data_IF_935327701841
#
_entry.id   IF_935327701841
#
_cell.length_a   1.000
_cell.length_b   1.000
_cell.length_c   1.000
_cell.angle_alpha   90.00
_cell.angle_beta   90.00
_cell.angle_gamma   90.00
#
_symmetry.space_group_name_H-M   'P 1'
#
loop_
_entity.id
_entity.type
_entity.pdbx_description
1 polymer ?
#
# COMPACT_ATOMS: atom_id res chain seq x y z
N UNK A 1 55.29 0.99 -13.89
CA UNK A 1 54.51 2.10 -13.48
C UNK A 1 53.19 1.91 -14.33
N UNK A 2 52.30 1.31 -14.17
CA UNK A 2 50.53 1.09 -15.18
C UNK A 2 50.02 -0.08 -14.66
N UNK A 3 50.58 -0.70 -14.04
CA UNK A 3 49.59 -1.86 -13.90
C UNK A 3 48.60 -1.77 -12.12
N UNK A 4 48.65 -0.80 -11.37
CA UNK A 4 47.59 -0.54 -10.11
C UNK A 4 46.69 0.18 -10.73
N UNK A 5 46.49 1.35 -11.94
CA UNK A 5 45.36 2.14 -11.83
C UNK A 5 44.30 1.55 -12.67
N UNK A 6 44.94 0.42 -13.25
CA UNK A 6 43.87 -0.51 -13.99
C UNK A 6 42.80 -1.28 -13.44
N UNK A 7 43.94 -1.54 -12.13
CA UNK A 7 43.03 -2.75 -10.98
C UNK A 7 41.94 -1.75 -10.55
N UNK A 8 42.25 -0.49 -9.93
CA UNK A 8 41.57 0.08 -8.96
C UNK A 8 40.57 1.20 -10.12
N UNK A 9 40.61 0.99 -11.15
CA UNK A 9 39.11 1.72 -12.00
C UNK A 9 38.39 0.64 -12.35
N UNK A 10 38.75 -1.12 -12.19
CA UNK A 10 37.67 -2.32 -12.46
C UNK A 10 37.26 -2.31 -11.33
N UNK A 11 37.46 -2.16 -10.30
CA UNK A 11 37.06 -2.33 -8.75
C UNK A 11 36.12 -1.43 -8.40
N UNK A 12 36.20 0.01 -9.09
CA UNK A 12 35.05 1.05 -8.76
C UNK A 12 34.07 1.06 -10.01
N UNK A 13 34.51 0.30 -10.91
CA UNK A 13 33.74 0.24 -12.26
C UNK A 13 32.42 -1.31 -12.12
N UNK A 14 32.71 -1.96 -11.43
CA UNK A 14 32.07 -3.55 -10.41
C UNK A 14 31.18 -2.92 -9.43
N UNK A 15 31.49 -2.02 -8.30
CA UNK A 15 31.36 -1.59 -7.23
C UNK A 15 30.36 -0.62 -7.76
N UNK A 16 29.91 0.23 -8.68
CA UNK A 16 28.75 1.18 -9.45
C UNK A 16 27.88 0.39 -9.92
N UNK A 17 28.47 -0.75 -10.75
CA UNK A 17 27.60 -1.71 -11.62
C UNK A 17 26.66 -2.42 -10.80
N UNK A 18 27.52 -3.28 -9.67
CA UNK A 18 26.65 -3.78 -8.48
C UNK A 18 25.44 -2.99 -7.98
N UNK A 19 25.72 -1.73 -8.09
CA UNK A 19 24.83 -0.54 -6.62
C UNK A 19 23.55 -0.64 -8.07
N UNK A 20 23.94 0.00 -8.66
CA UNK A 20 22.70 0.25 -9.90
C UNK A 20 21.83 -0.78 -10.10
N UNK A 21 22.36 -2.20 -10.09
CA UNK A 21 21.85 -3.33 -10.57
C UNK A 21 20.56 -4.09 -9.60
N UNK A 22 21.36 -2.78 -8.58
CA UNK A 22 20.23 -3.27 -7.06
C UNK A 22 18.55 -2.48 -7.20
N UNK A 23 18.56 -1.50 -8.20
CA UNK A 23 18.02 -0.27 -8.03
C UNK A 23 16.58 -1.20 -9.08
N UNK A 24 16.36 -2.02 -9.76
CA UNK A 24 15.31 -2.34 -10.62
C UNK A 24 14.34 -3.73 -10.34
N UNK A 25 14.50 -4.55 -9.08
CA UNK A 25 14.44 -5.79 -8.89
C UNK A 25 13.55 -6.12 -7.74
N UNK A 26 12.56 -6.20 -7.54
CA UNK A 26 11.82 -6.83 -6.52
C UNK A 26 12.09 -7.25 -5.69
N UNK A 27 12.51 -7.51 -4.80
CA UNK A 27 12.79 -8.39 -3.53
C UNK A 27 11.83 -9.72 -3.10
N UNK A 28 12.03 -11.02 -2.58
CA UNK A 28 11.28 -12.01 -2.51
C UNK A 28 10.55 -11.58 -1.55
N UNK A 29 10.95 -10.88 -0.34
CA UNK A 29 10.11 -10.15 0.44
C UNK A 29 8.87 -9.56 -0.27
N UNK A 30 9.29 -8.39 -1.03
CA UNK A 30 8.20 -7.45 -1.98
C UNK A 30 7.60 -8.53 -2.66
N UNK A 31 7.84 -8.97 -3.64
CA UNK A 31 6.91 -10.34 -4.04
C UNK A 31 6.06 -11.35 -3.19
N UNK A 32 6.63 -11.77 -2.19
CA UNK A 32 5.53 -12.68 -1.15
C UNK A 32 4.52 -11.43 -0.64
N UNK A 33 5.03 -9.90 -0.61
CA UNK A 33 3.82 -9.09 0.46
C UNK A 33 2.63 -8.70 -0.65
N UNK A 34 3.07 -8.56 -2.25
CA UNK A 34 3.17 -7.89 -3.32
C UNK A 34 1.42 -9.12 -3.59
N UNK A 35 2.20 -10.81 -3.64
CA UNK A 35 1.14 -11.67 -3.74
C UNK A 35 -0.03 -11.90 -2.79
N UNK A 36 0.62 -11.57 -1.53
CA UNK A 36 -0.52 -11.60 -1.12
C UNK A 36 -1.94 -10.79 -1.03
N UNK A 37 -1.24 -9.33 -0.38
CA UNK A 37 -1.73 -8.40 -1.09
C UNK A 37 -2.80 -7.77 -2.28
N UNK A 38 -2.37 -7.93 -3.50
CA UNK A 38 -3.02 -7.82 -4.37
C UNK A 38 -4.36 -8.89 -4.86
N UNK A 39 -5.41 -8.18 -4.35
CA UNK A 39 -6.55 -8.99 -4.50
C UNK A 39 -8.01 -7.94 -3.75
N UNK A 40 -9.24 -8.60 -4.01
CA UNK A 40 -10.52 -8.39 -3.56
C UNK A 40 -10.41 -9.04 -2.05
N UNK A 41 -10.93 -8.43 -1.07
CA UNK A 41 -11.28 -8.73 0.37
C UNK A 41 -12.53 -8.12 1.11
N UNK A 42 -13.13 -9.06 1.46
CA UNK A 42 -14.47 -8.30 1.87
C UNK A 42 -14.74 -8.66 3.39
N UNK A 43 -15.45 -7.99 3.88
CA UNK A 43 -15.90 -8.01 5.44
C UNK A 43 -17.34 -8.52 5.95
N UNK A 44 -17.80 -8.89 4.80
CA UNK A 44 -19.16 -9.70 4.72
C UNK A 44 -19.49 -10.10 6.04
N UNK A 45 -18.88 -11.39 6.02
CA UNK A 45 -18.93 -11.99 7.54
C UNK A 45 -19.31 -11.43 8.72
N UNK A 46 -18.50 -10.70 9.02
CA UNK A 46 -18.47 -9.62 10.23
C UNK A 46 -19.64 -8.54 10.12
N UNK A 47 -19.54 -7.92 9.37
CA UNK A 47 -20.81 -7.35 8.87
C UNK A 47 -22.41 -7.65 9.10
N UNK A 48 -22.47 -9.21 9.04
CA UNK A 48 -23.83 -9.88 8.89
C UNK A 48 -23.80 -10.15 10.52
N UNK A 49 -22.92 -10.79 10.95
CA UNK A 49 -22.72 -11.20 12.35
C UNK A 49 -22.73 -9.96 13.39
N UNK A 50 -22.57 -8.45 13.12
CA UNK A 50 -21.97 -7.30 14.02
C UNK A 50 -22.57 -6.17 13.21
N UNK A 51 -23.80 -5.95 12.97
CA UNK A 51 -24.20 -4.46 11.63
C UNK A 51 -24.14 -3.56 12.36
N UNK A 52 -24.86 -3.27 13.42
CA UNK A 52 -24.80 -2.45 14.26
C UNK A 52 -23.31 -1.65 14.21
N UNK A 53 -22.18 -2.30 14.45
CA UNK A 53 -20.62 -1.63 14.69
C UNK A 53 -20.11 -1.94 13.03
N UNK A 54 -19.85 -2.63 12.10
CA UNK A 54 -19.32 -2.85 11.23
C UNK A 54 -20.07 -2.79 9.66
N UNK A 55 -20.45 -1.50 9.09
CA UNK A 55 -20.20 -1.77 7.94
C UNK A 55 -19.73 -1.99 6.97
N UNK A 56 -20.70 -3.34 5.92
CA UNK A 56 -19.75 -3.80 4.77
C UNK A 56 -18.97 -3.49 4.02
N UNK A 57 -18.06 -3.60 3.46
CA UNK A 57 -16.74 -2.92 2.79
C UNK A 57 -16.11 -4.07 2.11
N UNK A 58 -16.04 -3.18 0.46
CA UNK A 58 -14.70 -3.85 0.06
C UNK A 58 -13.53 -3.08 0.15
N UNK A 59 -12.37 -3.77 0.05
CA UNK A 59 -11.21 -3.34 0.07
C UNK A 59 -10.67 -4.18 -0.99
N UNK A 60 -9.81 -2.69 -2.42
CA UNK A 60 -9.27 -3.43 -3.71
C UNK A 60 -8.12 -3.45 -3.55
N UNK A 61 -7.00 -4.51 -4.07
CA UNK A 61 -5.33 -3.42 -4.31
C UNK A 61 -5.11 -4.02 -5.70
N UNK A 62 -5.58 -3.24 -6.51
CA UNK A 62 -4.62 -3.92 -8.11
C UNK A 62 -3.49 -3.24 -8.60
N UNK A 63 -2.83 -4.05 -9.25
CA UNK A 63 -1.30 -4.03 -8.98
C UNK A 63 -1.64 -3.04 -10.59
N UNK A 64 -0.53 -1.87 -10.28
CA UNK A 64 -0.17 -0.79 -11.61
C UNK A 64 0.60 -1.14 -12.52
N UNK A 65 0.84 -1.80 -12.88
CA UNK A 65 1.60 -2.60 -13.51
C UNK A 65 2.93 -1.70 -14.99
N UNK A 66 1.86 -0.95 -15.16
CA UNK A 66 3.09 0.03 -16.21
C UNK A 66 3.29 1.42 -15.29
N UNK A 67 2.97 1.50 -13.97
CA UNK A 67 4.04 2.55 -12.89
C UNK A 67 5.37 1.64 -12.18
N UNK A 68 6.15 2.32 -11.99
CA UNK A 68 6.97 1.73 -10.77
C UNK A 68 6.98 0.59 -10.52
N UNK A 69 7.75 -0.65 -9.92
CA UNK A 69 7.54 -1.73 -9.47
C UNK A 69 6.86 -1.84 -8.16
N UNK A 70 6.24 -2.26 -7.40
CA UNK A 70 5.19 -2.26 -6.08
C UNK A 70 4.25 -1.17 -6.02
N UNK A 71 4.13 -0.44 -7.57
CA UNK A 71 2.97 0.50 -7.33
C UNK A 71 1.24 -0.39 -7.79
N UNK A 72 0.77 -0.36 -6.47
CA UNK A 72 -0.68 -0.37 -6.48
C UNK A 72 -2.03 0.37 -6.28
N UNK A 73 -3.25 0.57 -6.78
CA UNK A 73 -4.47 1.09 -6.50
C UNK A 73 -4.76 0.23 -5.74
N UNK A 74 -5.52 1.02 -4.43
CA UNK A 74 -5.77 0.94 -3.05
C UNK A 74 -7.43 1.46 -3.08
N UNK A 75 -8.85 0.74 -3.68
CA UNK A 75 -9.42 1.38 -3.85
C UNK A 75 -11.13 0.72 -2.21
N UNK A 76 -11.67 1.69 -1.53
CA UNK A 76 -12.61 1.16 -0.30
C UNK A 76 -13.63 1.52 -0.96
N UNK A 77 -14.35 0.71 -1.06
CA UNK A 77 -16.03 0.70 -1.10
C UNK A 77 -17.20 0.01 -0.38
N UNK A 78 -18.16 0.52 -0.38
CA UNK A 78 -19.64 -0.18 0.46
C UNK A 78 -19.86 -0.88 -0.51
N UNK A 79 -20.45 -2.16 0.52
CA UNK A 79 -21.19 -2.98 -0.61
C UNK A 79 -22.19 -2.60 -1.24
N UNK A 80 -23.18 -1.59 -0.26
CA UNK A 80 -24.36 -0.98 -1.19
C UNK A 80 -24.04 0.06 -2.49
N UNK A 81 -23.02 0.30 -2.64
CA UNK A 81 -22.25 1.49 -3.98
C UNK A 81 -21.23 0.51 -4.47
N UNK A 82 -20.41 -0.54 -4.40
CA UNK A 82 -19.68 -0.67 -5.00
C UNK A 82 -18.86 0.15 -5.92
N UNK A 83 -19.44 0.95 -6.95
CA UNK A 83 -18.68 1.30 -7.93
C UNK A 83 -18.42 2.79 -7.65
N UNK A 84 -18.43 3.31 -6.71
CA UNK A 84 -18.35 4.82 -5.81
C UNK A 84 -17.44 4.58 -4.69
N UNK A 85 -16.04 4.37 -5.19
CA UNK A 85 -15.51 4.10 -3.74
C UNK A 85 -15.31 6.01 -3.14
N UNK A 86 -15.14 5.42 -1.83
CA UNK A 86 -15.30 6.36 -0.63
C UNK A 86 -13.94 6.85 -0.40
N UNK A 87 -13.09 6.09 -0.68
CA UNK A 87 -11.68 6.14 -0.82
C UNK A 87 -10.71 5.59 -1.92
N UNK A 88 -9.70 6.10 -2.63
CA UNK A 88 -8.83 6.01 -3.64
C UNK A 88 -7.56 6.14 -3.29
N UNK A 89 -6.58 5.65 -3.96
CA UNK A 89 -4.97 5.49 -3.03
C UNK A 89 -4.18 4.96 -4.03
N UNK A 90 -2.77 5.54 -4.60
CA UNK A 90 -1.76 4.58 -4.63
C UNK A 90 -0.73 4.51 -3.81
N UNK A 91 -0.45 2.96 -3.27
CA UNK A 91 0.40 2.98 -2.53
C UNK A 91 1.70 2.17 -3.77
N UNK A 92 2.58 2.14 -3.03
CA UNK A 92 3.86 1.58 -3.43
C UNK A 92 4.79 1.23 -2.28
N UNK A 93 5.10 -0.41 -2.63
CA UNK A 93 5.77 -1.11 -1.21
C UNK A 93 7.05 -0.86 -1.75
N UNK A 94 7.94 -0.83 -0.98
CA UNK A 94 9.78 -0.90 -1.37
C UNK A 94 10.06 -1.36 0.22
N UNK A 95 11.01 -2.83 -0.23
CA UNK A 95 11.93 -2.99 1.10
C UNK A 95 13.15 -2.27 1.46
N UNK A 96 13.00 -1.84 2.49
CA UNK A 96 14.65 -1.10 3.28
C UNK A 96 14.96 -1.18 3.67
N UNK A 97 15.02 -2.69 4.16
CA UNK A 97 15.89 -3.63 5.05
C UNK A 97 15.06 -4.83 4.89
N UNK A 98 16.11 -6.10 5.19
CA UNK A 98 15.42 -7.72 5.54
C UNK A 98 13.97 -7.58 6.33
N UNK A 99 13.35 -8.36 5.96
CA UNK A 99 11.75 -8.25 6.08
C UNK A 99 11.34 -6.81 6.73
N UNK A 100 11.63 -5.49 6.20
CA UNK A 100 11.10 -4.47 6.47
C UNK A 100 10.42 -3.61 5.28
N UNK A 101 9.22 -3.40 5.36
CA UNK A 101 8.83 -2.63 3.57
C UNK A 101 7.95 -1.21 4.10
N UNK A 102 8.79 -0.08 4.00
CA UNK A 102 7.94 1.04 3.49
C UNK A 102 6.31 1.10 2.58
N UNK A 103 5.83 1.45 2.85
CA UNK A 103 4.64 1.32 1.86
C UNK A 103 4.21 3.35 1.98
N UNK A 104 4.83 3.45 0.61
CA UNK A 104 4.57 4.97 0.31
C UNK A 104 3.13 5.44 -0.32
N UNK A 105 2.57 6.08 0.48
CA UNK A 105 1.12 7.04 0.33
C UNK A 105 0.88 7.73 -0.47
N UNK A 106 0.24 7.73 -1.27
CA UNK A 106 -0.22 8.86 -2.47
C UNK A 106 -1.64 9.18 -2.42
N UNK A 107 -2.01 10.22 -2.57
CA UNK A 107 -3.99 10.69 -3.24
C UNK A 107 -3.69 11.02 -4.25
N UNK A 108 -5.09 10.83 -5.01
CA UNK A 108 -5.07 11.59 -6.01
C UNK A 108 -5.42 12.97 -6.34
N UNK A 109 -4.99 14.18 -7.63
CA UNK A 109 -5.27 15.18 -7.45
C UNK A 109 -6.63 15.37 -7.95
N UNK A 110 -7.27 13.93 -8.64
CA UNK A 110 -8.54 14.25 -9.22
C UNK A 110 -9.08 12.71 -9.50
N UNK A 111 -9.21 12.31 -8.11
CA UNK A 111 -10.16 11.17 -7.57
C UNK A 111 -11.16 10.66 -8.52
N UNK A 112 -12.07 11.43 -8.81
CA UNK A 112 -13.74 11.32 -9.50
C UNK A 112 -13.06 10.74 -11.00
N UNK A 113 -12.02 10.95 -11.76
CA UNK A 113 -11.02 10.51 -12.61
C UNK A 113 -11.00 8.96 -12.86
N UNK A 114 -10.82 8.69 -12.17
CA UNK A 114 -9.81 7.32 -11.46
C UNK A 114 -10.51 6.18 -10.83
N UNK A 115 -12.22 6.54 -10.63
CA UNK A 115 -13.43 5.95 -9.76
C UNK A 115 -13.44 4.50 -10.29
N UNK A 116 -13.40 4.32 -11.68
CA UNK A 116 -13.80 3.05 -12.31
C UNK A 116 -12.16 2.43 -12.31
N UNK A 117 -10.93 2.59 -12.08
CA UNK A 117 -9.99 2.15 -12.56
C UNK A 117 -9.68 0.87 -12.01
N UNK A 118 -10.42 0.13 -10.62
CA UNK A 118 -9.88 -1.02 -10.35
C UNK A 118 -10.90 -1.76 -11.42
N UNK A 119 -11.73 -1.66 -11.93
CA UNK A 119 -12.57 -2.38 -12.94
C UNK A 119 -12.59 -2.48 -14.51
N UNK A 120 -12.03 -1.33 -14.82
CA UNK A 120 -11.72 -0.63 -16.19
C UNK A 120 -10.25 -0.44 -16.33
N UNK A 121 -9.99 -1.51 -17.07
CA UNK A 121 -8.08 -1.82 -17.57
C UNK A 121 -7.80 -0.43 -17.83
N UNK A 122 -8.37 0.21 -19.37
CA UNK A 122 -8.20 1.18 -19.89
C UNK A 122 -8.20 2.84 -19.10
N UNK A 123 -9.21 2.94 -18.02
CA UNK A 123 -9.22 3.68 -17.30
C UNK A 123 -8.13 3.93 -16.49
N UNK A 124 -7.68 2.27 -15.79
CA UNK A 124 -6.79 1.90 -14.92
C UNK A 124 -4.98 2.72 -15.51
N UNK A 125 -4.96 2.13 -16.95
CA UNK A 125 -3.92 2.60 -17.65
C UNK A 125 -3.60 3.83 -18.14
N UNK A 126 -4.15 4.66 -17.44
CA UNK A 126 -4.00 6.20 -18.03
C UNK A 126 -3.82 6.68 -16.72
N UNK A 127 -3.46 6.36 -15.73
CA UNK A 127 -2.86 6.54 -14.37
C UNK A 127 -1.41 7.26 -14.43
N UNK A 128 -0.84 8.16 -14.14
CA UNK A 128 0.51 8.41 -14.54
C UNK A 128 0.61 9.09 -12.67
N UNK A 129 2.31 9.10 -12.92
CA UNK A 129 2.84 9.65 -11.89
C UNK A 129 2.50 11.04 -11.91
N UNK A 130 2.23 11.87 -12.42
CA UNK A 130 2.14 12.81 -12.54
C UNK A 130 0.61 13.55 -11.69
N UNK A 131 -0.42 12.19 -11.90
CA UNK A 131 -1.52 12.67 -10.84
C UNK A 131 -1.46 12.42 -9.71
N UNK A 132 -0.62 12.34 -8.88
CA UNK A 132 -0.45 11.54 -7.56
C UNK A 132 0.30 12.74 -6.85
N UNK A 133 -0.40 13.09 -5.73
CA UNK A 133 0.24 13.67 -4.49
C UNK A 133 0.84 12.97 -3.01
N UNK A 134 2.16 12.82 -2.96
CA UNK A 134 2.44 12.20 -2.01
C UNK A 134 2.03 12.50 -0.77
N UNK A 135 1.73 11.79 0.53
CA UNK A 135 0.95 12.59 1.71
C UNK A 135 2.38 12.24 2.81
N UNK A 136 3.28 12.30 2.58
CA UNK A 136 4.70 12.48 3.39
C UNK A 136 4.44 12.01 4.98
N UNK A 137 3.61 11.92 5.43
CA UNK A 137 3.23 11.90 7.11
C UNK A 137 2.44 10.62 7.29
N UNK A 138 2.07 9.90 6.12
CA UNK A 138 1.08 8.76 5.98
C UNK A 138 1.46 7.49 5.54
N UNK A 139 3.19 7.10 5.40
CA UNK A 139 3.56 6.34 5.16
C UNK A 139 3.49 5.08 5.99
N UNK A 140 3.38 3.62 5.35
CA UNK A 140 3.70 2.61 6.77
C UNK A 140 4.58 2.12 6.70
N UNK A 141 4.94 1.39 8.04
CA UNK A 141 6.48 0.51 7.99
C UNK A 141 6.03 -0.98 7.80
N UNK A 142 6.07 -1.62 7.27
CA UNK A 142 5.32 -3.08 7.32
C UNK A 142 6.49 -3.80 8.06
N UNK A 143 6.49 -4.82 8.91
CA UNK A 143 7.39 -6.06 9.59
C UNK A 143 7.04 -7.08 9.18
N UNK A 144 7.99 -8.09 7.96
CA UNK A 144 7.59 -9.73 7.90
C UNK A 144 7.74 -10.19 9.02
N UNK A 145 7.07 -11.31 9.40
CA UNK A 145 7.28 -11.95 10.20
C UNK A 145 6.72 -13.53 10.13
N UNK A 146 7.09 -14.44 11.47
CA UNK A 146 6.64 -15.64 10.56
C UNK A 146 5.11 -16.01 10.39
N UNK A 147 4.51 -15.28 10.76
CA UNK A 147 2.60 -15.51 10.51
C UNK A 147 1.75 -14.59 9.78
N UNK A 148 2.70 -13.77 8.98
CA UNK A 148 2.21 -12.62 7.95
C UNK A 148 3.27 -11.07 8.15
N UNK A 149 2.33 -10.11 7.77
CA UNK A 149 2.81 -9.07 7.54
C UNK A 149 1.93 -7.72 8.84
N UNK A 150 2.69 -7.04 9.31
CA UNK A 150 2.08 -6.16 10.09
C UNK A 150 2.54 -4.90 9.57
N UNK A 151 1.80 -3.57 9.92
CA UNK A 151 1.78 -2.27 9.09
C UNK A 151 1.03 -1.53 10.22
N UNK A 152 1.68 -0.65 10.23
CA UNK A 152 1.90 0.73 11.16
C UNK A 152 1.92 2.06 10.43
N UNK A 153 1.16 3.10 10.92
CA UNK A 153 1.66 4.34 10.45
C UNK A 153 3.38 4.65 10.88
N UNK A 154 4.53 4.70 10.03
CA UNK A 154 5.88 4.94 10.04
C UNK A 154 5.65 5.41 11.14
N UNK A 155 6.77 5.23 12.20
CA UNK A 155 7.50 5.37 13.53
C UNK A 155 8.15 6.84 13.38
N UNK A 156 7.56 7.76 14.37
CA UNK A 156 7.98 9.49 14.13
C UNK A 156 7.34 10.29 12.96
N UNK A 157 6.37 9.48 12.06
CA UNK A 157 5.44 10.02 11.61
C UNK A 157 3.98 10.18 11.94
N UNK A 158 3.69 11.54 11.59
CA UNK A 158 2.14 12.18 12.49
C UNK A 158 1.66 12.41 11.18
N UNK A 159 0.68 11.56 10.43
CA UNK A 159 -0.45 11.28 9.56
C UNK A 159 -1.71 11.98 9.99
N UNK A 160 -1.61 13.72 9.16
CA UNK A 160 -3.00 14.07 9.40
C UNK A 160 -4.20 14.02 8.81
N UNK A 161 -5.38 13.84 9.28
CA UNK A 161 -6.27 13.88 8.62
C UNK A 161 -6.79 14.59 8.77
N UNK A 162 -8.05 15.41 7.67
CA UNK A 162 -9.00 16.25 8.15
C UNK A 162 -10.90 15.38 7.45
N UNK A 163 -11.44 15.39 8.67
CA UNK A 163 -12.77 14.31 8.53
C UNK A 163 -13.44 15.25 9.44
N UNK A 164 -15.17 15.78 8.00
CA UNK A 164 -16.01 16.99 8.44
C UNK A 164 -15.71 17.89 9.42
N UNK A 165 -14.20 18.18 8.77
CA UNK A 165 -14.22 19.60 8.87
C UNK A 165 -13.09 19.93 10.24
N UNK A 166 -12.83 18.75 10.87
CA UNK A 166 -11.85 18.21 11.79
C UNK A 166 -10.72 17.88 11.46
N UNK A 167 -9.52 18.54 12.11
CA UNK A 167 -7.98 17.85 11.87
C UNK A 167 -7.93 16.64 13.04
N UNK A 168 -7.43 15.62 12.46
CA UNK A 168 -7.03 14.54 13.97
C UNK A 168 -5.62 13.75 13.21
N UNK A 169 -4.90 13.40 14.12
CA UNK A 169 -3.74 12.29 13.92
C UNK A 169 -4.84 11.12 13.67
N UNK A 170 -3.80 10.41 12.63
CA UNK A 170 -4.59 9.03 11.83
C UNK A 170 -3.38 8.20 13.02
N UNK A 171 -4.27 6.98 13.76
CA UNK A 171 -3.56 5.74 14.20
C UNK A 171 -3.95 4.59 13.20
N UNK A 172 -3.08 4.00 12.02
CA UNK A 172 -3.66 3.09 11.56
C UNK A 172 -2.83 1.79 12.00
N UNK A 173 -3.27 0.65 11.28
CA UNK A 173 -2.39 -0.46 12.05
C UNK A 173 -3.23 -1.40 10.66
N UNK A 174 -2.80 -2.83 10.12
CA UNK A 174 -2.90 -3.66 9.45
C UNK A 174 -2.55 -4.61 9.77
N UNK A 175 -3.28 -6.02 9.74
CA UNK A 175 -1.99 -7.32 10.01
C UNK A 175 -2.55 -7.83 8.40
N UNK A 176 -1.71 -8.66 7.60
CA UNK A 176 -2.00 -9.39 6.25
C UNK A 176 -1.39 -10.73 6.49
N UNK A 177 -2.27 -11.51 6.06
CA UNK A 177 -1.77 -13.24 6.57
C UNK A 177 -2.95 -14.05 5.27
N UNK A 178 -2.21 -15.08 4.89
CA UNK A 178 -2.27 -15.50 3.47
C UNK A 178 -3.76 -14.96 3.21
N UNK A 179 -4.60 -15.37 3.87
CA UNK A 179 -6.20 -14.99 2.85
C UNK A 179 -7.18 -14.28 3.98
N UNK A 180 -5.87 -13.21 5.25
CA UNK A 180 -7.41 -12.12 5.64
C UNK A 180 -6.18 -11.41 5.69
N UNK A 181 -6.94 -10.12 5.99
CA UNK A 181 -6.25 -8.99 6.08
C UNK A 181 -7.34 -8.03 7.24
N UNK A 182 -6.84 -7.46 8.45
CA UNK A 182 -7.27 -6.91 9.48
C UNK A 182 -7.15 -5.46 9.57
N UNK A 183 -7.69 -4.49 9.75
CA UNK A 183 -7.06 -3.41 9.70
C UNK A 183 -7.87 -2.65 11.00
N UNK A 184 -7.27 -1.18 10.75
CA UNK A 184 -7.70 -0.80 12.55
C UNK A 184 -7.38 0.59 12.14
N UNK A 185 -8.19 1.66 11.87
CA UNK A 185 -8.31 3.18 11.53
C UNK A 185 -9.26 3.68 12.74
N UNK A 186 -8.58 5.08 13.39
CA UNK A 186 -8.71 5.79 14.39
C UNK A 186 -8.21 7.09 13.94
N UNK A 187 -9.07 8.31 14.10
CA UNK A 187 -8.83 9.74 14.79
C UNK A 187 -8.56 10.14 15.88
N UNK A 188 -7.63 10.74 16.27
CA UNK A 188 -7.23 11.04 17.48
C UNK A 188 -6.66 12.57 17.95
N UNK A 189 -7.09 13.22 18.49
CA UNK A 189 -7.26 14.13 18.27
C UNK A 189 -5.87 15.13 18.72
N UNK A 190 -5.25 16.20 17.77
CA UNK A 190 -3.99 16.00 17.56
C UNK A 190 -3.23 16.94 19.75
N UNK A 191 -4.50 17.22 20.21
CA UNK A 191 -3.75 17.64 21.65
C UNK A 191 -4.36 16.82 22.76
N UNK A 192 -5.30 16.06 22.86
CA UNK A 192 -5.41 15.25 24.08
C UNK A 192 -5.22 13.95 23.87
N UNK A 193 -4.80 13.25 22.69
CA UNK A 193 -4.85 12.29 21.91
C UNK A 193 -6.16 11.17 22.53
N UNK A 194 -7.66 12.07 23.01
CA UNK A 194 -9.13 11.46 22.63
C UNK A 194 -9.06 10.91 21.29
N UNK A 195 -9.77 10.05 21.32
CA UNK A 195 -10.21 9.24 20.06
C UNK A 195 -11.66 10.21 19.67
N UNK A 196 -11.33 10.41 18.65
CA UNK A 196 -12.77 11.18 17.61
C UNK A 196 -13.70 10.37 16.69
N UNK A 197 -12.88 9.37 15.63
CA UNK A 197 -13.58 8.82 15.09
C UNK A 197 -12.86 7.29 14.67
N UNK A 198 -13.31 6.44 14.20
CA UNK A 198 -13.05 5.40 13.87
C UNK A 198 -13.27 4.18 14.72
N UNK A 199 -13.01 2.94 14.32
CA UNK A 199 -13.74 1.64 14.89
C UNK A 199 -13.35 1.77 16.36
N UNK A 200 -15.04 1.10 16.41
CA UNK A 200 -15.22 1.31 18.37
C UNK A 200 -15.01 -0.25 18.95
N UNK A 201 -15.42 -1.14 18.05
CA UNK A 201 -15.83 -2.84 18.29
C UNK A 201 -14.22 -3.34 18.21
N UNK A 202 -13.43 -3.18 17.74
CA UNK A 202 -12.17 -3.28 16.99
C UNK A 202 -12.12 -3.42 15.42
N UNK A 203 -11.33 -4.10 14.99
CA UNK A 203 -10.29 -4.48 13.83
C UNK A 203 -11.65 -5.00 12.83
N UNK A 204 -11.64 -3.92 12.00
CA UNK A 204 -11.88 -4.47 10.53
C UNK A 204 -11.59 -6.03 10.31
N UNK A 205 -12.57 -7.30 9.92
CA UNK A 205 -11.87 -8.43 9.10
C UNK A 205 -12.20 -8.97 7.87
N UNK A 206 -11.31 -8.91 7.54
CA UNK A 206 -11.44 -9.29 6.10
C UNK A 206 -11.28 -10.43 5.22
N UNK A 207 -11.58 -10.95 4.61
CA UNK A 207 -11.25 -12.39 3.77
C UNK A 207 -11.15 -11.91 2.33
N UNK A 208 -10.16 -12.61 2.00
CA UNK A 208 -9.79 -12.58 0.43
C UNK A 208 -10.47 -13.35 -0.45
N UNK A 209 -11.62 -12.51 -1.07
CA UNK A 209 -12.27 -12.62 -2.40
C UNK A 209 -11.73 -13.02 -3.40
N UNK A 210 -11.01 -12.70 -3.88
CA UNK A 210 -10.10 -12.66 -5.38
C UNK A 210 -8.89 -12.40 -5.45
N UNK A 211 -7.85 -12.78 -5.66
CA UNK A 211 -6.50 -12.64 -6.00
C UNK A 211 -6.36 -12.25 -7.33
N UNK A 212 -5.21 -11.03 -7.36
CA UNK A 212 -5.03 -10.51 -8.70
C UNK A 212 -3.98 -10.69 -8.59
N UNK A 213 -2.95 -11.88 -9.60
CA UNK A 213 -1.86 -11.52 -10.20
C UNK A 213 -1.23 -10.15 -10.77
N UNK A 214 0.17 -9.88 -9.97
CA UNK A 214 0.79 -8.79 -10.49
C UNK A 214 2.32 -9.19 -11.15
N UNK A 215 2.12 -8.92 -12.67
CA UNK A 215 3.02 -8.78 -13.24
C UNK A 215 3.71 -7.56 -13.91
N UNK A 216 4.57 -7.43 -13.25
CA UNK A 216 5.62 -5.95 -13.13
C UNK A 216 6.19 -6.76 -14.61
N UNK A 217 6.73 -6.08 -15.57
CA UNK A 217 7.11 -6.38 -16.82
C UNK A 217 9.21 -6.12 -16.21
N UNK A 218 9.46 -7.55 -16.07
CA UNK A 218 10.93 -7.43 -15.42
C UNK A 218 11.61 -7.39 -17.38
N UNK A 219 12.38 -5.79 -16.85
CA UNK A 219 13.01 -5.43 -17.91
C UNK A 219 14.18 -6.52 -18.58
N UNK A 220 13.68 -7.23 -19.63
CA UNK A 220 14.25 -7.87 -20.42
C UNK A 220 14.98 -7.11 -21.03
N UNK A 221 16.03 -6.22 -20.34
CA UNK A 221 17.94 -6.09 -21.21
C UNK A 221 18.86 -7.30 -20.46
N UNK A 222 18.78 -8.53 -21.20
CA UNK A 222 19.75 -8.94 -21.62
C UNK A 222 20.94 -8.81 -22.50
#
# INVERSE_FOLDING_TARGET
LDHNLTALLMEGFFIVQTAWARILKMTPTEQNFLSLLCGEYSNQQQALDNPPFFAHIFLRYRPLEHLREGSILLEQSYAVDPKHPYRLRMIRAEEQSPGIIKLWNHTFREPSRFSRATFDKDCRQTIQESDLICLDQCHYQVEHKSDGYYGSIEPGCRCMVTRNGQETVLVSTFQLQEDTLKTLDRGHDPKTNKRLWGAIAGEFQFRRTKSWEAKWEQDIYS
#
